data_IF_559351877298
#
_entry.id   IF_559351877298
#
_cell.length_a   1.000
_cell.length_b   1.000
_cell.length_c   1.000
_cell.angle_alpha   90.00
_cell.angle_beta   90.00
_cell.angle_gamma   90.00
#
_symmetry.space_group_name_H-M   'P 1'
#
loop_
_entity.id
_entity.type
_entity.pdbx_description
1 polymer ?
#
# COMPACT_ATOMS: atom_id res chain seq x y z
N UNK A 1 40.74 6.00 69.87
CA UNK A 1 42.22 5.44 68.44
C UNK A 1 41.03 5.10 67.81
N UNK A 2 41.53 5.15 66.16
CA UNK A 2 40.47 4.89 64.61
C UNK A 2 39.48 5.84 64.55
N UNK A 3 39.66 6.94 64.09
CA UNK A 3 39.79 6.28 62.02
C UNK A 3 39.23 5.86 61.07
N UNK A 4 37.97 6.56 60.40
CA UNK A 4 38.57 6.17 59.11
C UNK A 4 37.28 7.21 57.89
N UNK A 5 37.62 7.64 57.23
CA UNK A 5 37.35 8.30 55.61
C UNK A 5 36.12 7.67 54.84
N UNK A 6 35.22 7.98 54.34
CA UNK A 6 35.56 8.09 52.60
C UNK A 6 33.99 8.62 51.65
N UNK A 7 34.40 9.76 51.13
CA UNK A 7 33.80 9.73 49.73
C UNK A 7 32.49 9.36 49.12
N UNK A 8 31.39 10.19 48.73
CA UNK A 8 31.14 10.44 47.49
C UNK A 8 30.31 9.07 46.66
N UNK A 9 28.86 9.64 46.37
CA UNK A 9 27.71 8.64 44.89
C UNK A 9 27.54 9.91 44.63
N UNK A 10 28.13 10.17 43.72
CA UNK A 10 27.26 11.07 42.17
C UNK A 10 26.18 10.13 41.60
N UNK A 11 25.08 10.38 41.85
CA UNK A 11 24.17 9.89 40.61
C UNK A 11 24.39 9.82 39.47
N UNK A 12 24.40 8.83 38.63
CA UNK A 12 24.39 8.89 36.98
C UNK A 12 23.17 9.22 36.55
N UNK A 13 23.03 10.44 36.09
CA UNK A 13 22.10 10.82 35.30
C UNK A 13 21.63 10.04 33.73
N UNK A 14 20.46 10.07 34.33
CA UNK A 14 19.51 9.07 33.00
C UNK A 14 19.97 9.79 31.88
N UNK A 15 20.96 9.68 30.78
CA UNK A 15 20.77 10.06 28.93
C UNK A 15 18.77 9.99 28.82
N UNK A 16 18.31 11.01 28.82
CA UNK A 16 17.12 10.67 27.65
C UNK A 16 17.62 9.99 26.32
N UNK A 17 17.81 9.28 26.15
CA UNK A 17 17.80 9.12 24.56
C UNK A 17 16.74 9.06 24.02
N UNK A 18 16.48 10.58 23.19
CA UNK A 18 15.86 10.88 22.33
C UNK A 18 15.61 9.61 21.21
N UNK A 19 14.62 8.46 21.13
CA UNK A 19 14.23 8.08 20.10
C UNK A 19 13.74 8.93 18.96
N UNK A 20 14.29 9.64 18.29
CA UNK A 20 13.90 9.48 16.79
C UNK A 20 13.57 8.85 15.55
N UNK A 21 12.35 8.01 16.35
CA UNK A 21 11.97 7.41 15.64
C UNK A 21 11.89 7.12 14.03
N UNK A 22 12.77 7.14 13.73
CA UNK A 22 12.97 7.49 12.01
C UNK A 22 12.07 5.92 11.21
N UNK A 23 10.81 6.18 11.39
CA UNK A 23 10.06 4.73 10.70
C UNK A 23 10.81 4.43 9.62
N UNK A 24 10.85 3.26 9.69
CA UNK A 24 11.55 2.72 8.51
C UNK A 24 10.70 2.46 7.47
N UNK A 25 10.57 3.33 6.47
CA UNK A 25 9.97 3.71 5.29
C UNK A 25 9.74 2.54 4.54
N UNK A 26 8.42 2.23 4.72
CA UNK A 26 7.78 0.67 3.93
C UNK A 26 8.73 0.67 2.18
N UNK A 27 8.46 -0.32 1.79
CA UNK A 27 9.30 -0.58 0.40
C UNK A 27 8.64 0.25 -0.59
N UNK A 28 9.19 1.22 -1.57
CA UNK A 28 8.79 1.79 -2.89
C UNK A 28 8.70 0.78 -4.13
N UNK A 29 7.29 0.31 -4.16
CA UNK A 29 7.31 0.10 -5.57
C UNK A 29 7.04 0.88 -6.80
N UNK A 30 7.34 -0.03 -8.26
CA UNK A 30 6.79 0.87 -9.28
C UNK A 30 6.63 0.54 -10.51
N UNK A 31 5.00 0.49 -10.57
CA UNK A 31 4.33 0.11 -11.57
C UNK A 31 4.43 0.61 -12.85
N UNK A 32 4.83 0.13 -13.71
CA UNK A 32 5.47 0.22 -15.05
C UNK A 32 5.03 0.21 -16.29
N UNK A 33 3.44 1.12 -16.36
CA UNK A 33 2.62 0.75 -17.89
C UNK A 33 2.99 1.70 -18.80
N UNK A 34 2.58 1.38 -19.90
CA UNK A 34 3.28 1.93 -20.91
C UNK A 34 1.85 3.18 -21.57
N UNK A 35 2.58 4.36 -22.09
CA UNK A 35 1.39 5.42 -22.67
C UNK A 35 2.05 5.64 -23.50
N UNK A 36 1.61 5.69 -24.63
CA UNK A 36 2.04 5.83 -26.45
C UNK A 36 3.11 5.11 -26.40
N UNK A 37 3.35 3.36 -26.03
CA UNK A 37 4.33 2.60 -26.66
C UNK A 37 5.57 2.94 -25.58
N UNK A 38 5.92 4.08 -24.30
CA UNK A 38 6.80 4.02 -23.69
C UNK A 38 6.61 3.76 -22.13
N UNK A 39 7.07 3.41 -21.33
CA UNK A 39 6.97 2.89 -20.18
C UNK A 39 6.91 4.94 -19.37
N UNK A 40 5.39 4.50 -18.46
CA UNK A 40 5.44 5.69 -17.83
C UNK A 40 5.09 5.47 -16.12
N UNK A 41 6.25 5.55 -15.49
CA UNK A 41 6.46 4.71 -13.86
C UNK A 41 5.82 5.43 -13.08
N UNK A 42 4.84 4.96 -12.50
CA UNK A 42 4.25 5.03 -11.01
C UNK A 42 5.13 5.03 -9.79
N UNK A 43 5.82 5.33 -8.89
CA UNK A 43 6.03 5.31 -7.66
C UNK A 43 4.92 4.83 -6.49
N UNK A 44 5.01 4.10 -6.03
CA UNK A 44 3.50 3.67 -4.73
C UNK A 44 4.42 3.05 -4.08
N UNK A 45 4.03 4.01 -2.67
CA UNK A 45 4.30 3.62 -1.50
C UNK A 45 3.27 2.20 -0.51
N UNK A 46 4.35 1.31 0.09
CA UNK A 46 3.86 0.07 -0.11
C UNK A 46 2.72 0.39 1.32
N UNK A 47 3.46 1.08 2.34
CA UNK A 47 2.71 1.38 3.77
C UNK A 47 1.06 2.00 3.19
N UNK A 48 1.45 2.80 2.29
CA UNK A 48 -0.20 3.57 2.18
C UNK A 48 -0.87 2.51 1.19
N UNK A 49 -0.43 2.01 0.30
CA UNK A 49 -1.18 0.48 -0.13
C UNK A 49 -2.04 -0.17 0.69
N UNK A 50 -1.34 -0.71 1.56
CA UNK A 50 -1.42 -1.50 2.84
C UNK A 50 -2.53 -0.68 4.08
N UNK A 51 -2.45 0.47 4.11
CA UNK A 51 -3.29 1.07 4.93
C UNK A 51 -4.13 1.95 4.08
N UNK A 52 -4.47 1.51 2.79
CA UNK A 52 -5.95 2.12 1.36
C UNK A 52 -6.42 0.33 1.61
N UNK A 53 -5.70 -0.21 1.64
CA UNK A 53 -6.56 -2.06 1.77
C UNK A 53 -7.29 -2.20 2.89
N UNK A 54 -6.72 -1.87 4.20
CA UNK A 54 -7.17 -1.74 5.34
C UNK A 54 -8.58 -1.26 5.55
N UNK A 55 -8.32 -0.10 5.09
CA UNK A 55 -9.67 1.19 5.06
C UNK A 55 -10.67 1.15 4.29
N UNK A 56 -10.50 0.36 2.73
CA UNK A 56 -11.05 -0.50 1.95
C UNK A 56 -11.83 -1.67 2.71
N UNK A 57 -11.48 -2.35 3.01
CA UNK A 57 -12.09 -3.11 3.82
C UNK A 57 -12.64 -4.09 2.83
N UNK A 58 -13.18 -5.13 3.45
CA UNK A 58 -13.71 -7.09 2.64
C UNK A 58 -15.16 -6.37 2.31
N UNK A 59 -15.87 -5.12 1.98
CA UNK A 59 -16.66 -4.86 1.78
C UNK A 59 -17.24 -3.91 0.84
N UNK A 60 -17.58 -4.08 -0.43
CA UNK A 60 -17.99 -3.20 -1.27
C UNK A 60 -18.92 -1.77 -0.88
N UNK A 61 -18.14 -0.33 -1.31
CA UNK A 61 -18.67 0.81 -0.84
C UNK A 61 -19.92 1.11 -1.92
N UNK A 62 -20.27 2.51 -1.94
CA UNK A 62 -21.01 2.91 -2.84
C UNK A 62 -20.70 2.99 -3.76
N UNK A 63 -19.59 3.32 -4.88
CA UNK A 63 -19.05 3.65 -5.82
C UNK A 63 -18.72 1.79 -6.74
N UNK A 64 -18.93 1.21 -5.55
CA UNK A 64 -18.48 0.04 -6.28
C UNK A 64 -17.22 -0.22 -5.81
N UNK A 65 -16.27 0.10 -5.16
CA UNK A 65 -14.82 -0.36 -4.25
C UNK A 65 -15.40 -0.59 -3.13
N UNK A 66 -13.96 -1.48 -2.56
CA UNK A 66 -13.42 -2.42 -3.54
C UNK A 66 -14.25 -3.26 -3.73
N UNK A 67 -13.74 -4.05 -5.11
CA UNK A 67 -14.16 -4.98 -5.57
C UNK A 67 -13.31 -6.40 -5.73
N UNK A 68 -13.95 -7.79 -5.47
CA UNK A 68 -13.44 -8.75 -6.10
C UNK A 68 -12.76 -8.79 -7.05
N UNK A 69 -11.62 -9.63 -7.03
CA UNK A 69 -10.57 -9.43 -7.84
C UNK A 69 -10.53 -11.12 -8.33
N UNK A 70 -10.74 -11.85 -9.51
CA UNK A 70 -10.91 -12.74 -9.89
C UNK A 70 -9.46 -13.72 -10.39
N UNK A 71 -8.55 -12.40 -10.13
CA UNK A 71 -6.79 -13.02 -10.71
C UNK A 71 -7.29 -14.27 -12.32
N UNK A 72 -8.02 -13.12 -13.16
CA UNK A 72 -7.94 -13.87 -14.97
C UNK A 72 -6.23 -13.53 -15.01
N UNK A 73 -5.71 -12.13 -14.78
CA UNK A 73 -4.42 -12.11 -15.38
C UNK A 73 -3.65 -12.96 -14.98
N UNK A 74 -3.41 -13.94 -14.27
CA UNK A 74 -2.39 -14.99 -13.69
C UNK A 74 -1.10 -14.25 -12.85
N UNK A 75 -1.37 -13.38 -12.95
CA UNK A 75 -0.06 -12.50 -11.51
C UNK A 75 -0.04 -13.39 -10.20
N UNK A 76 1.36 -13.71 -10.36
CA UNK A 76 1.36 -14.35 -8.91
C UNK A 76 2.37 -13.23 -7.81
N UNK A 77 1.53 -13.58 -6.83
CA UNK A 77 1.96 -12.46 -5.68
C UNK A 77 3.14 -12.57 -4.89
N UNK A 78 3.89 -13.99 -5.08
CA UNK A 78 4.99 -14.05 -3.74
C UNK A 78 4.04 -14.91 -2.51
N UNK A 79 2.83 -14.58 -2.32
CA UNK A 79 2.43 -14.84 -1.01
C UNK A 79 0.85 -15.85 -0.58
N UNK A 80 1.60 -16.87 -0.05
CA UNK A 80 0.94 -18.08 0.01
C UNK A 80 -1.05 -17.64 -0.11
N UNK A 81 -1.37 -17.33 0.85
CA UNK A 81 -2.53 -16.94 0.66
C UNK A 81 -3.46 -16.29 -0.39
N UNK A 82 -2.57 -15.45 -1.27
CA UNK A 82 -2.54 -14.57 -1.97
C UNK A 82 -2.71 -15.54 -4.45
N UNK A 83 -1.65 -16.17 -4.00
CA UNK A 83 -1.26 -17.75 -4.97
C UNK A 83 -2.18 -18.72 -4.74
N UNK A 84 -3.25 -19.20 -4.12
CA UNK A 84 -4.16 -20.18 -4.45
C UNK A 84 -4.72 -20.10 -5.17
N UNK A 85 -5.50 -21.02 -5.84
CA UNK A 85 -6.51 -21.06 -6.91
C UNK A 85 -8.11 -20.49 -6.00
N UNK A 86 -8.03 -21.20 -5.05
CA UNK A 86 -9.75 -20.72 -4.26
C UNK A 86 -9.28 -19.14 -3.47
N UNK A 87 -8.34 -18.36 -3.30
CA UNK A 87 -8.31 -17.42 -3.07
C UNK A 87 -8.76 -16.18 -3.23
N UNK A 88 -9.37 -15.58 -1.87
CA UNK A 88 -10.34 -14.93 -2.39
C UNK A 88 -9.82 -13.03 -2.42
N UNK A 89 -9.74 -12.85 -3.51
CA UNK A 89 -8.64 -11.83 -3.86
C UNK A 89 -9.72 -10.65 -4.34
N UNK A 90 -9.45 -9.69 -3.46
CA UNK A 90 -10.06 -8.29 -3.54
C UNK A 90 -8.94 -7.07 -3.77
N UNK A 91 -9.48 -5.58 -4.81
CA UNK A 91 -8.75 -4.94 -5.47
C UNK A 91 -9.49 -3.81 -4.82
N UNK A 92 -8.52 -2.42 -5.04
CA UNK A 92 -9.04 -0.85 -4.19
C UNK A 92 -8.23 0.06 -4.92
N UNK A 93 -8.65 1.12 -5.93
CA UNK A 93 -7.59 2.03 -6.54
C UNK A 93 -6.92 2.51 -5.34
N UNK A 94 -5.60 3.40 -6.02
CA UNK A 94 -4.87 3.49 -4.94
C UNK A 94 -3.90 4.90 -5.80
N UNK A 95 -3.55 5.74 -5.29
CA UNK A 95 -2.42 6.91 -6.15
C UNK A 95 -0.94 6.66 -6.02
N UNK A 96 -0.51 7.03 -6.59
CA UNK A 96 1.32 7.26 -6.66
C UNK A 96 1.61 8.22 -5.93
N UNK A 97 2.77 8.39 -5.25
CA UNK A 97 4.16 9.12 -4.64
C UNK A 97 3.78 10.56 -5.37
N UNK A 98 3.35 11.63 -4.47
CA UNK A 98 3.38 12.70 -5.04
C UNK A 98 1.98 13.44 -5.63
N UNK A 99 1.11 12.34 -5.50
CA UNK A 99 -0.70 12.77 -6.32
C UNK A 99 -1.10 13.03 -5.14
N UNK A 100 -1.74 14.41 -5.01
CA UNK A 100 -1.85 15.11 -3.78
C UNK A 100 -3.76 14.67 -3.56
N UNK A 101 -3.86 13.08 -3.51
CA UNK A 101 -4.88 12.66 -2.90
C UNK A 101 -5.12 11.22 -2.62
N UNK A 102 -6.77 11.11 -2.25
CA UNK A 102 -6.68 9.32 -1.48
C UNK A 102 -7.62 9.19 -2.02
N UNK A 103 -8.41 7.78 -2.48
CA UNK A 103 -9.43 7.53 -3.27
C UNK A 103 -10.67 7.48 -2.26
N UNK A 104 -11.73 7.63 -2.46
CA UNK A 104 -12.79 7.82 -1.65
C UNK A 104 -13.80 6.69 -2.06
N UNK A 105 -13.80 5.33 -0.99
CA UNK A 105 -14.60 4.27 -1.43
C UNK A 105 -16.30 4.33 -1.41
N UNK A 106 -16.76 5.39 -0.92
CA UNK A 106 -17.93 5.82 -1.47
C UNK A 106 -18.25 6.71 -2.99
N UNK A 107 -17.25 7.46 -3.16
CA UNK A 107 -17.36 8.40 -4.44
C UNK A 107 -16.88 7.57 -5.27
N UNK A 108 -17.79 8.00 -6.86
CA UNK A 108 -17.27 7.14 -8.29
C UNK A 108 -16.21 7.52 -8.44
N UNK A 109 -15.52 7.38 -9.21
CA UNK A 109 -14.74 7.14 -10.19
C UNK A 109 -14.66 8.24 -11.20
N UNK A 110 -15.59 9.23 -11.42
CA UNK A 110 -15.90 10.51 -12.15
C UNK A 110 -15.73 11.75 -10.90
N UNK A 111 -16.33 11.33 -9.73
CA UNK A 111 -16.39 12.32 -8.61
C UNK A 111 -14.88 12.58 -8.27
N UNK A 112 -13.99 11.55 -8.12
CA UNK A 112 -13.00 11.45 -7.15
C UNK A 112 -12.06 12.62 -7.56
N UNK A 113 -11.37 13.21 -6.44
CA UNK A 113 -10.46 14.54 -6.34
C UNK A 113 -9.33 14.20 -7.32
N UNK A 114 -9.09 13.28 -6.91
CA UNK A 114 -7.61 12.77 -7.55
C UNK A 114 -7.94 12.56 -9.27
N UNK A 115 -8.62 12.54 -10.02
CA UNK A 115 -9.45 12.27 -10.84
C UNK A 115 -8.90 10.51 -11.21
N UNK A 116 -8.81 9.84 -11.89
CA UNK A 116 -8.88 8.11 -12.21
C UNK A 116 -7.58 7.91 -12.03
N UNK A 117 -7.51 6.46 -11.45
CA UNK A 117 -5.83 6.12 -11.15
C UNK A 117 -5.84 4.59 -11.99
N UNK A 118 -4.72 4.05 -12.58
CA UNK A 118 -4.93 2.59 -13.34
C UNK A 118 -3.70 1.64 -12.51
N UNK A 119 -3.54 2.26 -11.05
CA UNK A 119 -3.35 1.34 -9.71
C UNK A 119 -4.28 0.94 -8.65
N UNK A 120 -4.00 -0.30 -8.34
CA UNK A 120 -5.23 -1.01 -7.79
C UNK A 120 -4.53 -1.65 -6.37
N UNK A 121 -4.41 -1.89 -5.06
CA UNK A 121 -3.81 -2.66 -4.24
C UNK A 121 -4.18 -3.98 -4.18
N UNK A 122 -3.87 -5.02 -4.24
CA UNK A 122 -4.30 -6.26 -4.16
C UNK A 122 -4.10 -6.97 -2.65
N UNK A 123 -5.75 -7.58 -2.63
CA UNK A 123 -5.08 -8.11 -0.74
C UNK A 123 -6.23 -9.34 -0.76
N UNK A 124 -6.21 -10.21 -0.11
CA UNK A 124 -6.91 -11.41 0.17
C UNK A 124 -7.58 -11.15 1.53
N UNK A 125 -8.96 -12.29 1.88
CA UNK A 125 -9.50 -12.28 2.24
C UNK A 125 -9.03 -13.48 3.25
N UNK A 126 -7.98 -13.01 4.35
CA UNK A 126 -8.03 -14.09 5.26
C UNK A 126 -8.30 -14.36 6.15
N UNK A 127 -9.32 -15.40 6.34
CA UNK A 127 -10.57 -15.25 7.35
C UNK A 127 -11.17 -14.68 7.87
N UNK A 128 -11.95 -13.11 7.30
CA UNK A 128 -12.15 -11.98 7.71
C UNK A 128 -11.20 -11.15 7.97
N UNK A 129 -9.77 -11.04 7.89
CA UNK A 129 -8.90 -9.99 8.26
C UNK A 129 -8.24 -9.63 6.56
N UNK A 130 -7.68 -8.51 6.09
CA UNK A 130 -7.45 -8.03 5.35
C UNK A 130 -5.75 -8.29 5.05
N UNK A 131 -5.57 -8.66 3.82
CA UNK A 131 -4.00 -9.82 4.37
C UNK A 131 -3.36 -8.98 2.72
N UNK A 132 -2.70 -8.42 2.52
CA UNK A 132 -1.26 -7.52 1.48
C UNK A 132 -1.41 -8.59 0.66
N UNK A 133 -1.21 -8.74 -0.29
CA UNK A 133 -1.08 -9.13 -1.73
C UNK A 133 0.27 -8.49 -2.17
N UNK A 134 -0.13 -7.31 -2.63
CA UNK A 134 0.80 -6.50 -3.78
C UNK A 134 0.10 -5.45 -4.41
N UNK A 135 0.82 -4.42 -5.28
CA UNK A 135 0.00 -3.58 -6.26
C UNK A 135 -0.11 -3.79 -7.52
N UNK A 136 -0.78 -3.93 -8.65
CA UNK A 136 -0.69 -4.00 -10.00
C UNK A 136 -1.45 -2.75 -10.65
N UNK A 137 -1.24 -2.53 -11.65
CA UNK A 137 -1.25 -1.39 -12.87
C UNK A 137 -1.44 -1.97 -14.39
N UNK A 138 -2.89 -1.27 -14.72
CA UNK A 138 -3.36 -2.18 -16.31
C UNK A 138 -1.70 -1.52 -17.25
N UNK A 139 -1.36 -2.54 -17.92
CA UNK A 139 -0.44 -2.88 -18.83
C UNK A 139 -0.11 -1.28 -19.58
N UNK A 140 -1.56 -0.67 -20.10
CA UNK A 140 -1.09 0.69 -20.66
C UNK A 140 -2.12 1.69 -19.85
N UNK A 141 -1.91 3.12 -20.40
CA UNK A 141 -2.67 3.83 -19.76
C UNK A 141 -2.70 4.93 -20.96
N UNK A 142 -3.67 5.49 -20.72
CA UNK A 142 -4.35 6.65 -21.66
C UNK A 142 -3.42 8.23 -21.02
N UNK A 143 -3.59 9.41 -22.00
CA UNK A 143 -3.18 10.55 -21.22
C UNK A 143 -3.90 11.19 -19.95
N UNK A 144 -5.49 11.02 -19.51
CA UNK A 144 -5.48 10.94 -18.21
C UNK A 144 -5.51 9.67 -17.11
N UNK A 145 -4.52 8.93 -17.57
CA UNK A 145 -4.37 8.02 -16.59
C UNK A 145 -5.34 6.69 -16.00
N UNK A 146 -6.38 6.71 -17.55
CA UNK A 146 -7.39 5.67 -17.28
C UNK A 146 -6.21 4.51 -18.19
N UNK A 147 -6.84 3.07 -16.79
CA UNK A 147 -6.15 2.10 -17.27
C UNK A 147 -6.75 1.46 -18.30
N UNK A 148 -6.25 0.11 -19.21
CA UNK A 148 -6.34 -0.30 -20.22
C UNK A 148 -5.83 -1.36 -20.39
N UNK A 149 -6.30 -2.75 -21.18
CA UNK A 149 -5.57 -3.75 -21.22
C UNK A 149 -5.87 -5.04 -19.81
N UNK A 150 -4.83 -5.54 -19.75
CA UNK A 150 -4.57 -6.53 -18.46
C UNK A 150 -4.23 -5.55 -17.56
N UNK A 151 -4.39 -6.43 -16.46
CA UNK A 151 -3.16 -5.97 -14.70
C UNK A 151 -1.92 -6.81 -15.05
N UNK A 152 -0.82 -5.78 -14.99
CA UNK A 152 0.24 -6.20 -14.41
C UNK A 152 0.92 -6.07 -13.21
N UNK A 153 1.48 -6.77 -12.45
CA UNK A 153 2.41 -6.75 -11.14
C UNK A 153 3.30 -5.57 -11.30
N UNK A 154 3.10 -4.66 -9.96
CA UNK A 154 4.13 -3.69 -9.83
C UNK A 154 5.01 -4.50 -8.59
#
# INVERSE_FOLDING_TARGET
>A
SAALFATGLAAPASEATSVNSLEERAPIVTCRPKLDGREKPFKVDVATAQAQARKAGLTTGKSGDPHRYFAGDHIRWGVNNCDKADAILWEYPIYWVGKNAEWAKDVKTSQQKGGPTPIRVVYANSRGAVQYCGVMTHSKVDKNNQGKEFFEKC
#
